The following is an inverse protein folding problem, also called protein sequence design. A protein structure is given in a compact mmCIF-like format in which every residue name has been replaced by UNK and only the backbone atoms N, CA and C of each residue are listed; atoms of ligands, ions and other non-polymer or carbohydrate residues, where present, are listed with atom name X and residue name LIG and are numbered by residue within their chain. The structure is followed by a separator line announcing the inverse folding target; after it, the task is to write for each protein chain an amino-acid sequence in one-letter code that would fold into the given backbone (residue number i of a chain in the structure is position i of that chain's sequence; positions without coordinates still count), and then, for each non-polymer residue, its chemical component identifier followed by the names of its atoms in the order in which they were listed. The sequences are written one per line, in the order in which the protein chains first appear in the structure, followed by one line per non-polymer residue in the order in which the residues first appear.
data_IF_682060457263
#
_entry.id   IF_682060457263
#
_cell.length_a   1.000
_cell.length_b   1.000
_cell.length_c   1.000
_cell.angle_alpha   90.00
_cell.angle_beta   90.00
_cell.angle_gamma   90.00
#
_symmetry.space_group_name_H-M   'P 1'
#
loop_
_entity.id
_entity.type
_entity.pdbx_description
1 polymer ?
#
# COMPACT_ATOMS: atom_id res chain seq x y z
N UNK A 1 18.66 -53.80 26.03
CA UNK A 1 18.93 -52.60 26.44
C UNK A 1 19.41 -51.98 25.27
N UNK A 2 18.19 -51.69 24.17
CA UNK A 2 18.65 -50.10 23.02
C UNK A 2 18.35 -49.24 23.53
N UNK A 3 19.17 -48.32 23.13
CA UNK A 3 18.71 -46.74 23.42
C UNK A 3 18.22 -46.42 22.23
N UNK A 4 16.99 -45.82 22.63
CA UNK A 4 16.15 -44.78 21.92
C UNK A 4 16.65 -43.55 21.30
N UNK A 5 18.15 -43.18 21.60
CA UNK A 5 18.28 -42.00 20.80
C UNK A 5 19.81 -41.74 20.18
N UNK A 6 19.47 -42.98 19.12
CA UNK A 6 20.53 -42.73 17.65
C UNK A 6 19.30 -41.74 17.07
N UNK A 7 19.74 -40.34 16.88
CA UNK A 7 19.30 -39.48 16.46
C UNK A 7 20.33 -39.30 14.94
N UNK A 8 19.67 -40.34 13.84
CA UNK A 8 20.57 -40.08 12.60
C UNK A 8 20.60 -38.66 12.17
N UNK A 9 22.40 -37.73 12.71
CA UNK A 9 22.36 -37.19 12.21
C UNK A 9 22.23 -37.26 10.24
N UNK A 10 21.22 -36.32 9.97
CA UNK A 10 21.54 -36.42 8.36
C UNK A 10 23.03 -35.70 8.32
N UNK A 11 23.82 -36.36 7.62
CA UNK A 11 25.24 -35.83 7.01
C UNK A 11 24.56 -33.95 6.38
N UNK A 12 25.47 -33.32 6.12
CA UNK A 12 25.15 -31.81 5.80
C UNK A 12 25.63 -31.54 4.86
N UNK A 13 26.23 -32.36 4.07
CA UNK A 13 26.92 -32.11 2.86
C UNK A 13 26.59 -33.10 1.70
N UNK A 14 24.90 -32.68 1.07
CA UNK A 14 24.16 -33.25 0.05
C UNK A 14 24.07 -32.23 -0.95
N UNK A 15 24.62 -32.63 -2.47
CA UNK A 15 24.56 -31.25 -3.36
C UNK A 15 22.92 -30.89 -3.57
N UNK A 16 22.42 -29.72 -3.41
CA UNK A 16 21.85 -28.83 -3.82
C UNK A 16 21.15 -28.17 -4.57
N UNK A 17 21.95 -29.16 -5.94
CA UNK A 17 21.93 -28.51 -7.08
C UNK A 17 22.52 -29.62 -7.91
N UNK A 18 20.76 -29.93 -8.86
CA UNK A 18 20.53 -31.11 -10.15
C UNK A 18 21.25 -30.51 -11.07
N UNK A 19 22.08 -30.95 -11.94
CA UNK A 19 22.53 -30.79 -13.18
C UNK A 19 21.71 -30.96 -14.42
N UNK A 20 20.59 -32.15 -14.12
CA UNK A 20 19.42 -32.67 -14.93
C UNK A 20 18.66 -31.49 -14.81
N UNK A 21 18.31 -31.21 -13.66
CA UNK A 21 17.54 -30.17 -13.79
C UNK A 21 17.39 -29.07 -14.47
N UNK A 22 18.83 -28.31 -14.30
CA UNK A 22 19.34 -27.07 -14.79
C UNK A 22 19.07 -27.27 -16.07
N UNK A 23 19.49 -28.40 -16.83
CA UNK A 23 20.27 -28.33 -17.87
C UNK A 23 18.57 -28.53 -18.82
N UNK A 24 17.23 -29.19 -18.50
CA UNK A 24 16.73 -29.10 -19.05
C UNK A 24 15.71 -27.72 -18.88
N UNK A 25 16.08 -26.97 -17.35
CA UNK A 25 15.81 -25.93 -17.62
C UNK A 25 16.01 -25.15 -18.70
N UNK A 26 17.40 -25.30 -18.89
CA UNK A 26 17.92 -23.97 -19.73
C UNK A 26 17.35 -24.22 -21.27
N UNK A 27 17.78 -25.90 -21.40
CA UNK A 27 17.21 -26.30 -22.75
C UNK A 27 15.70 -26.12 -23.01
N UNK A 28 14.72 -25.87 -22.52
CA UNK A 28 13.41 -25.24 -22.22
C UNK A 28 13.33 -23.53 -22.23
N UNK A 29 14.60 -22.83 -21.86
CA UNK A 29 14.49 -21.51 -21.77
C UNK A 29 15.27 -20.88 -23.35
N UNK A 30 15.97 -22.20 -24.19
CA UNK A 30 16.81 -21.78 -25.36
C UNK A 30 15.32 -21.83 -26.42
N UNK A 31 14.43 -23.16 -26.26
CA UNK A 31 13.23 -22.94 -26.79
C UNK A 31 12.35 -21.87 -26.79
N UNK A 32 12.03 -21.24 -25.64
CA UNK A 32 11.22 -20.66 -24.91
C UNK A 32 9.87 -21.26 -25.12
N UNK A 33 10.11 -22.27 -23.97
CA UNK A 33 8.78 -23.08 -23.97
C UNK A 33 9.21 -24.18 -22.72
N UNK A 34 7.97 -23.58 -21.77
CA UNK A 34 8.03 -24.44 -20.66
C UNK A 34 7.42 -25.40 -20.59
N UNK A 35 6.38 -26.02 -21.77
CA UNK A 35 5.91 -27.28 -21.81
C UNK A 35 6.38 -28.82 -20.91
N UNK A 36 7.55 -28.85 -21.44
CA UNK A 36 8.07 -30.14 -20.87
C UNK A 36 8.86 -29.76 -19.66
N UNK A 37 9.50 -29.27 -18.74
CA UNK A 37 9.80 -28.53 -17.47
C UNK A 37 7.95 -28.82 -16.81
N UNK A 38 7.21 -28.40 -17.44
CA UNK A 38 5.91 -27.89 -16.39
C UNK A 38 5.25 -29.27 -16.45
N UNK A 39 5.30 -29.93 -17.78
CA UNK A 39 5.28 -31.00 -17.70
C UNK A 39 5.87 -32.39 -16.61
N UNK A 40 6.94 -32.12 -16.69
CA UNK A 40 7.81 -33.21 -15.61
C UNK A 40 7.73 -32.57 -14.25
N UNK A 41 7.33 -31.02 -14.05
CA UNK A 41 7.00 -31.00 -12.78
C UNK A 41 5.36 -31.51 -11.90
N UNK A 42 4.79 -31.35 -12.82
CA UNK A 42 3.39 -32.13 -12.62
C UNK A 42 3.38 -33.53 -12.53
N UNK A 43 4.37 -34.70 -13.05
CA UNK A 43 4.28 -35.40 -13.16
C UNK A 43 4.93 -35.52 -11.97
N UNK A 44 5.78 -35.08 -11.11
CA UNK A 44 6.77 -35.36 -10.16
C UNK A 44 6.78 -34.57 -9.13
N UNK A 45 5.30 -34.09 -8.56
CA UNK A 45 5.18 -33.06 -7.17
C UNK A 45 5.83 -33.20 -6.05
N UNK A 46 6.34 -34.39 -5.51
CA UNK A 46 6.70 -34.62 -4.54
C UNK A 46 8.63 -34.30 -4.63
N UNK A 47 9.26 -34.51 -5.86
CA UNK A 47 10.40 -34.14 -6.27
C UNK A 47 10.90 -32.87 -6.12
N UNK A 48 12.06 -32.58 -5.57
CA UNK A 48 12.70 -31.43 -4.95
C UNK A 48 12.98 -30.73 -6.19
N UNK A 49 13.13 -29.33 -6.14
CA UNK A 49 13.66 -28.58 -7.36
C UNK A 49 15.38 -27.82 -7.03
N UNK A 50 16.42 -28.83 -7.23
CA UNK A 50 17.69 -28.49 -6.38
C UNK A 50 18.38 -27.36 -7.69
N UNK A 51 18.56 -25.79 -7.60
CA UNK A 51 18.79 -25.16 -8.41
C UNK A 51 19.63 -23.79 -7.23
N UNK A 52 20.52 -24.38 -6.29
CA UNK A 52 20.92 -23.87 -6.03
C UNK A 52 21.73 -22.88 -6.46
N UNK A 53 22.12 -21.28 -6.50
CA UNK A 53 23.45 -21.06 -7.22
C UNK A 53 23.34 -20.72 -8.53
N UNK A 54 21.96 -21.47 -8.98
CA UNK A 54 22.28 -21.85 -10.12
C UNK A 54 22.22 -20.52 -11.14
N UNK A 55 22.50 -20.57 -12.33
CA UNK A 55 22.88 -19.40 -13.52
C UNK A 55 21.94 -19.45 -14.49
N UNK A 56 20.84 -18.45 -14.28
CA UNK A 56 19.58 -18.47 -14.78
C UNK A 56 19.38 -16.79 -15.65
N UNK A 57 20.61 -16.17 -15.34
CA UNK A 57 20.69 -14.99 -16.07
C UNK A 57 20.05 -15.01 -17.64
N UNK A 58 18.98 -13.62 -17.77
CA UNK A 58 18.33 -13.80 -19.05
C UNK A 58 17.77 -14.60 -19.69
N UNK A 59 17.64 -15.77 -18.40
CA UNK A 59 16.78 -17.03 -19.08
C UNK A 59 15.14 -16.58 -19.13
N UNK A 60 14.58 -17.21 -20.24
CA UNK A 60 13.28 -17.14 -20.88
C UNK A 60 12.66 -18.35 -19.67
N UNK A 61 11.73 -18.11 -18.96
CA UNK A 61 11.13 -18.42 -17.83
C UNK A 61 10.17 -18.46 -17.35
N UNK A 62 9.32 -17.59 -18.88
CA UNK A 62 7.74 -17.80 -18.56
C UNK A 62 6.83 -18.53 -18.33
N UNK A 63 5.85 -18.14 -17.25
CA UNK A 63 4.78 -19.57 -17.08
C UNK A 63 5.43 -20.61 -15.80
N UNK A 64 7.11 -20.72 -15.86
CA UNK A 64 7.69 -21.79 -15.30
C UNK A 64 6.92 -21.89 -14.09
N UNK A 65 6.73 -23.47 -13.58
CA UNK A 65 5.85 -23.94 -12.48
C UNK A 65 7.34 -24.52 -11.72
N UNK A 66 7.73 -23.98 -10.72
CA UNK A 66 9.08 -24.38 -9.83
C UNK A 66 8.61 -25.02 -8.63
N UNK A 67 7.64 -24.64 -8.39
CA UNK A 67 6.28 -25.16 -7.00
C UNK A 67 5.06 -25.22 -8.60
N UNK A 68 4.52 -26.55 -7.60
CA UNK A 68 2.89 -27.73 -8.09
C UNK A 68 2.00 -26.24 -7.66
N UNK A 69 0.95 -26.24 -8.12
CA UNK A 69 -0.40 -25.16 -7.31
C UNK A 69 -0.93 -25.59 -6.30
N UNK A 70 -1.39 -25.18 -5.21
CA UNK A 70 -2.12 -25.18 -4.14
C UNK A 70 -1.53 -26.92 -3.42
N UNK A 71 -0.91 -25.76 -2.26
CA UNK A 71 -0.07 -26.66 -1.49
C UNK A 71 -1.32 -27.68 -0.63
N UNK A 72 -1.20 -28.85 -1.20
CA UNK A 72 -1.84 -29.87 -0.38
C UNK A 72 -0.66 -31.00 -0.19
N UNK A 73 0.05 -30.87 0.83
CA UNK A 73 1.12 -31.33 1.95
C UNK A 73 1.99 -32.46 0.89
N UNK A 74 2.19 -32.61 -0.03
CA UNK A 74 3.08 -33.39 -1.09
C UNK A 74 4.17 -32.63 -1.90
N UNK A 75 4.40 -31.51 -1.93
CA UNK A 75 4.82 -30.80 -3.11
C UNK A 75 6.82 -30.89 -2.65
N UNK A 76 7.18 -31.17 -3.12
CA UNK A 76 8.80 -31.37 -3.18
C UNK A 76 9.66 -29.82 -2.48
N UNK A 77 10.26 -29.64 -1.78
CA UNK A 77 10.92 -28.43 -1.48
C UNK A 77 12.12 -27.95 -3.17
N UNK A 78 11.81 -26.54 -3.34
CA UNK A 78 12.32 -25.79 -4.10
C UNK A 78 13.64 -24.96 -3.30
N UNK A 79 14.86 -25.00 -4.04
CA UNK A 79 16.06 -25.05 -3.59
C UNK A 79 16.66 -23.48 -4.80
N UNK A 80 16.61 -22.53 -4.33
CA UNK A 80 17.31 -21.58 -5.51
C UNK A 80 17.66 -20.69 -4.53
N UNK A 81 18.51 -20.85 -3.40
CA UNK A 81 19.29 -20.06 -2.56
C UNK A 81 20.04 -19.52 -3.50
N UNK A 82 20.97 -18.09 -3.14
CA UNK A 82 22.13 -17.55 -4.45
C UNK A 82 21.66 -17.77 -5.94
N UNK A 83 21.00 -18.48 -6.47
CA UNK A 83 20.55 -18.28 -7.82
C UNK A 83 20.52 -17.05 -8.50
N UNK A 84 21.17 -16.89 -10.01
CA UNK A 84 21.39 -15.48 -10.34
C UNK A 84 20.46 -15.71 -11.71
N UNK A 85 18.96 -15.23 -11.07
CA UNK A 85 18.20 -14.61 -12.37
C UNK A 85 18.03 -13.34 -12.66
N UNK A 86 19.26 -12.91 -12.61
CA UNK A 86 19.38 -11.20 -13.01
C UNK A 86 19.03 -11.07 -14.35
N UNK A 87 17.79 -10.25 -15.03
CA UNK A 87 17.46 -9.69 -16.25
C UNK A 87 16.27 -11.04 -17.05
N UNK A 88 16.34 -12.19 -16.24
CA UNK A 88 15.52 -13.11 -16.28
C UNK A 88 13.81 -13.12 -16.72
N UNK A 89 13.09 -13.79 -18.11
CA UNK A 89 11.63 -13.15 -18.13
C UNK A 89 11.04 -14.10 -17.47
N UNK A 90 10.55 -13.93 -16.16
CA UNK A 90 9.70 -14.54 -15.52
C UNK A 90 8.23 -14.67 -14.69
N UNK A 91 7.63 -13.97 -16.20
CA UNK A 91 6.36 -13.42 -16.28
C UNK A 91 5.42 -15.06 -16.09
N UNK A 92 4.24 -14.76 -14.38
CA UNK A 92 3.45 -15.64 -14.80
C UNK A 92 3.88 -16.96 -13.60
N UNK A 93 5.59 -16.79 -13.60
CA UNK A 93 6.04 -17.77 -13.09
C UNK A 93 5.74 -17.63 -11.45
N UNK A 94 5.87 -19.79 -11.18
CA UNK A 94 5.15 -20.12 -9.38
C UNK A 94 6.51 -20.47 -8.83
N UNK A 95 6.90 -19.42 -7.46
CA UNK A 95 7.65 -19.56 -6.77
C UNK A 95 7.16 -19.77 -4.90
N UNK A 96 5.78 -20.20 -5.26
CA UNK A 96 5.32 -20.25 -3.90
C UNK A 96 5.93 -21.15 -3.09
N UNK A 97 6.22 -20.33 -1.63
CA UNK A 97 6.73 -21.64 -0.79
C UNK A 97 8.27 -21.75 -1.02
N UNK A 98 9.05 -21.22 -2.02
CA UNK A 98 10.16 -21.94 -2.49
C UNK A 98 12.13 -20.88 -1.48
N UNK A 99 12.36 -21.49 -1.57
CA UNK A 99 14.19 -21.16 -1.13
C UNK A 99 14.28 -19.90 -1.71
N UNK A 100 14.83 -18.78 -1.85
CA UNK A 100 15.01 -17.92 -2.45
C UNK A 100 16.45 -16.86 -1.64
N UNK A 101 16.88 -17.56 -1.17
CA UNK A 101 17.60 -16.01 -0.17
C UNK A 101 18.33 -16.14 -1.11
N UNK A 102 19.25 -14.37 -0.62
CA UNK A 102 20.14 -13.65 -1.38
C UNK A 102 20.11 -14.64 -3.28
N UNK A 103 19.08 -14.86 -3.31
CA UNK A 103 18.94 -14.78 -4.85
C UNK A 103 19.10 -13.45 -5.32
N UNK A 104 19.74 -13.25 -6.90
CA UNK A 104 19.96 -12.44 -7.32
C UNK A 104 19.06 -11.81 -8.61
N UNK A 105 17.87 -10.90 -8.52
CA UNK A 105 16.81 -10.69 -9.47
C UNK A 105 17.06 -9.04 -10.00
N UNK A 106 17.90 -8.69 -9.71
CA UNK A 106 18.56 -7.81 -10.76
C UNK A 106 17.39 -7.21 -12.14
N UNK A 107 17.05 -6.42 -12.20
CA UNK A 107 16.21 -6.07 -13.24
C UNK A 107 15.27 -7.28 -14.31
N UNK A 108 14.89 -8.45 -13.14
CA UNK A 108 14.14 -9.31 -13.69
C UNK A 108 12.23 -8.83 -13.95
N UNK A 109 11.84 -9.70 -14.96
CA UNK A 109 10.68 -9.59 -15.31
C UNK A 109 9.81 -10.62 -14.46
N UNK A 110 9.23 -10.14 -13.24
CA UNK A 110 8.45 -10.57 -12.27
C UNK A 110 7.02 -10.51 -12.22
N UNK A 111 6.59 -10.04 -13.50
CA UNK A 111 5.24 -9.71 -13.51
C UNK A 111 4.23 -10.66 -13.23
N UNK A 112 3.31 -10.86 -12.45
CA UNK A 112 1.99 -12.03 -12.05
C UNK A 112 2.87 -13.05 -11.65
N UNK A 113 3.98 -13.07 -11.26
CA UNK A 113 4.71 -13.65 -10.48
C UNK A 113 4.01 -14.46 -9.09
N UNK A 114 4.39 -15.66 -8.87
CA UNK A 114 3.53 -15.68 -7.21
C UNK A 114 4.48 -16.30 -6.41
N UNK A 115 4.60 -15.73 -4.88
CA UNK A 115 5.72 -15.91 -4.02
C UNK A 115 5.20 -15.91 -2.80
N UNK A 116 3.82 -16.64 -2.70
CA UNK A 116 3.04 -16.76 -1.49
C UNK A 116 4.14 -17.52 -0.36
N UNK A 117 4.38 -17.37 0.78
CA UNK A 117 5.32 -17.88 1.66
C UNK A 117 6.50 -18.13 1.42
N UNK A 118 6.80 -17.58 0.06
CA UNK A 118 8.35 -17.74 -0.53
C UNK A 118 9.42 -16.76 0.51
N UNK A 119 10.78 -17.61 0.26
CA UNK A 119 12.13 -17.09 1.64
C UNK A 119 12.69 -15.97 0.29
N UNK A 120 12.90 -14.60 0.86
CA UNK A 120 13.34 -13.81 -0.19
C UNK A 120 14.42 -13.01 0.13
N UNK A 121 14.88 -13.45 1.64
CA UNK A 121 15.26 -13.06 2.45
C UNK A 121 16.88 -12.86 1.77
N UNK A 122 17.78 -11.40 2.11
CA UNK A 122 18.45 -10.74 1.14
C UNK A 122 18.45 -10.96 -0.11
N UNK A 123 17.38 -11.06 -1.11
CA UNK A 123 17.69 -11.09 -2.14
C UNK A 123 17.47 -9.61 -2.74
N UNK A 124 18.23 -9.63 -4.06
CA UNK A 124 18.67 -8.56 -4.88
C UNK A 124 17.66 -8.33 -5.62
N UNK A 125 16.17 -7.34 -6.02
CA UNK A 125 15.16 -7.04 -6.60
C UNK A 125 15.12 -6.14 -6.94
N UNK A 126 16.15 -5.12 -7.20
CA UNK A 126 16.34 -3.60 -7.96
C UNK A 126 16.45 -3.43 -9.81
N UNK A 127 15.11 -2.74 -9.74
CA UNK A 127 14.86 -2.69 -11.11
C UNK A 127 14.21 -3.35 -11.49
N UNK A 128 13.74 -4.26 -10.98
CA UNK A 128 13.07 -5.50 -10.91
C UNK A 128 11.23 -4.91 -11.31
N UNK A 129 10.60 -5.93 -12.29
CA UNK A 129 9.44 -5.65 -12.25
C UNK A 129 8.49 -6.88 -11.85
N UNK A 130 7.59 -6.06 -10.88
CA UNK A 130 6.90 -7.17 -10.00
C UNK A 130 5.56 -6.43 -10.03
N UNK A 131 4.89 -5.63 -11.00
CA UNK A 131 3.82 -5.85 -11.39
C UNK A 131 2.70 -6.42 -10.84
N UNK A 132 1.74 -6.63 -10.47
CA UNK A 132 0.64 -7.29 -10.19
C UNK A 132 1.21 -8.79 -9.48
N UNK A 133 2.36 -8.84 -9.25
CA UNK A 133 2.93 -10.21 -8.20
C UNK A 133 2.67 -10.00 -6.86
N UNK A 134 2.56 -11.68 -6.71
CA UNK A 134 1.62 -12.13 -5.26
C UNK A 134 2.63 -12.12 -4.37
N UNK A 135 3.03 -11.92 -3.12
CA UNK A 135 4.43 -11.28 -2.39
C UNK A 135 3.21 -11.75 -0.55
N UNK A 136 2.20 -12.22 -0.83
CA UNK A 136 1.74 -12.21 0.27
C UNK A 136 2.23 -13.26 1.31
N UNK A 137 2.64 -12.62 2.55
CA UNK A 137 3.67 -13.63 3.67
C UNK A 137 4.96 -14.20 3.18
N UNK A 138 5.45 -13.17 1.95
CA UNK A 138 6.84 -14.01 2.10
C UNK A 138 7.78 -12.98 2.82
N UNK A 139 8.83 -13.69 3.27
CA UNK A 139 10.02 -13.30 3.57
C UNK A 139 10.47 -12.45 3.02
N UNK A 140 10.88 -11.11 3.27
CA UNK A 140 11.92 -9.75 2.15
C UNK A 140 13.11 -9.37 3.71
N UNK A 141 13.43 -10.22 4.19
CA UNK A 141 14.31 -9.65 5.53
C UNK A 141 15.24 -9.33 4.83
N UNK A 142 15.88 -8.13 4.59
CA UNK A 142 17.00 -7.91 4.23
C UNK A 142 17.26 -7.28 2.36
N UNK A 143 15.98 -7.79 2.23
CA UNK A 143 15.49 -8.06 0.38
C UNK A 143 15.98 -6.56 0.35
N UNK A 144 16.62 -6.16 -0.90
CA UNK A 144 16.98 -4.93 -1.74
C UNK A 144 15.73 -4.27 -2.86
N UNK A 145 14.83 -4.12 -3.07
CA UNK A 145 13.90 -3.30 -4.24
C UNK A 145 14.12 -1.91 -4.82
N UNK A 146 15.18 -1.35 -4.69
CA UNK A 146 15.79 -0.03 -5.01
C UNK A 146 14.79 -0.17 -6.60
N UNK A 147 14.37 0.78 -6.31
CA UNK A 147 13.32 1.25 -8.14
C UNK A 147 12.48 0.38 -8.26
N UNK A 148 12.31 -0.96 -8.00
CA UNK A 148 11.19 -1.79 -8.78
C UNK A 148 10.20 -1.43 -8.88
N UNK A 149 8.96 -1.73 -9.88
CA UNK A 149 8.29 -1.53 -10.45
C UNK A 149 6.73 -2.70 -9.45
N UNK A 150 6.05 -1.90 -8.86
CA UNK A 150 5.31 -2.28 -7.67
C UNK A 150 3.97 -2.42 -7.82
N UNK A 151 3.51 -1.77 -9.31
CA UNK A 151 2.05 -1.52 -9.65
C UNK A 151 1.28 -2.75 -9.40
N UNK A 152 -0.17 -2.47 -8.61
CA UNK A 152 -0.76 -3.82 -8.00
C UNK A 152 -0.44 -4.99 -7.70
N UNK A 153 1.18 -5.22 -7.04
CA UNK A 153 1.14 -5.51 -6.93
C UNK A 153 0.79 -6.13 -4.96
N UNK A 154 0.58 -7.13 -4.22
CA UNK A 154 0.23 -7.41 -3.07
C UNK A 154 1.36 -8.38 -2.62
N UNK A 155 1.61 -7.56 -1.32
CA UNK A 155 2.57 -7.18 -0.13
C UNK A 155 2.13 -8.33 0.82
N UNK A 156 0.96 -8.19 1.39
CA UNK A 156 -0.02 -8.33 2.18
C UNK A 156 0.68 -9.09 3.46
N UNK A 157 0.77 -8.85 4.96
CA UNK A 157 1.43 -9.18 5.83
C UNK A 157 2.64 -10.02 5.48
N UNK A 158 4.18 -9.22 4.10
CA UNK A 158 5.18 -9.46 4.05
C UNK A 158 6.03 -9.16 5.08
N UNK A 159 7.05 -10.30 5.92
CA UNK A 159 7.70 -9.68 6.77
C UNK A 159 9.33 -8.94 6.38
N UNK A 160 8.72 -8.15 7.26
CA UNK A 160 10.53 -7.32 6.41
C UNK A 160 11.31 -6.77 8.17
N UNK A 161 12.14 -5.96 7.82
CA UNK A 161 13.31 -5.41 8.84
C UNK A 161 13.71 -4.55 8.40
N UNK A 162 14.81 -4.15 9.58
CA UNK A 162 15.44 -2.60 9.02
C UNK A 162 16.70 -2.86 8.13
N UNK A 163 16.99 -4.11 7.22
CA UNK A 163 17.86 -4.29 6.19
C UNK A 163 16.86 -3.88 5.04
N UNK A 164 15.53 -4.77 5.21
CA UNK A 164 14.98 -4.30 3.44
C UNK A 164 14.84 -2.45 3.62
N UNK A 165 14.95 -2.87 2.15
CA UNK A 165 14.42 -1.32 1.54
C UNK A 165 14.01 -1.24 0.46
N UNK A 166 12.86 -0.30 0.34
CA UNK A 166 12.22 -0.35 -0.59
C UNK A 166 12.63 1.38 -1.04
N UNK A 167 12.94 1.78 -1.26
CA UNK A 167 13.22 2.97 -1.18
C UNK A 167 13.11 3.23 -3.09
N UNK A 168 12.51 4.35 -3.80
CA UNK A 168 12.29 4.53 -5.12
C UNK A 168 11.37 3.41 -5.50
N UNK A 169 10.40 2.58 -5.21
CA UNK A 169 9.46 1.84 -5.26
C UNK A 169 8.70 2.81 -6.21
N UNK A 170 8.14 2.66 -7.33
CA UNK A 170 7.55 2.55 -8.23
C UNK A 170 5.47 2.12 -7.64
N UNK A 171 5.41 2.30 -6.70
CA UNK A 171 4.13 2.56 -6.24
C UNK A 171 2.67 2.75 -7.61
N UNK A 172 1.50 2.66 -7.35
CA UNK A 172 0.24 3.19 -7.62
C UNK A 172 -0.81 2.96 -6.76
N UNK A 173 -1.58 4.38 -6.40
CA UNK A 173 -2.31 4.53 -6.25
C UNK A 173 -3.72 3.92 -6.10
N UNK A 174 -4.19 3.21 -4.99
CA UNK A 174 -5.33 3.10 -4.43
C UNK A 174 -7.12 3.66 -5.29
N UNK A 175 -7.24 3.71 -5.90
CA UNK A 175 -8.98 4.48 -6.16
C UNK A 175 -9.97 3.64 -6.52
N UNK A 176 -10.66 3.65 -6.23
CA UNK A 176 -11.97 2.85 -5.79
C UNK A 176 -11.97 1.60 -7.31
N UNK A 177 -11.91 1.56 -8.02
CA UNK A 177 -12.15 0.68 -9.27
C UNK A 177 -10.58 -0.10 -9.49
N UNK A 178 -9.46 0.93 -9.53
CA UNK A 178 -8.17 0.77 -9.70
C UNK A 178 -7.62 0.23 -8.17
N UNK A 179 -7.20 -1.42 -8.33
CA UNK A 179 -6.40 -2.25 -7.70
C UNK A 179 -5.11 -1.03 -6.95
N UNK A 180 -4.65 -0.26 -6.16
CA UNK A 180 -3.59 -0.06 -5.70
C UNK A 180 -2.59 -1.61 -5.30
N UNK A 181 -0.86 -0.66 -4.99
CA UNK A 181 -0.29 -1.35 -4.14
C UNK A 181 -1.23 -1.98 -3.02
N UNK A 182 -0.66 -3.01 -2.13
CA UNK A 182 -1.29 -3.57 -0.91
C UNK A 182 -0.16 -4.04 -0.25
N UNK A 183 0.04 -3.05 1.28
CA UNK A 183 0.99 -3.39 2.03
C UNK A 183 0.33 -3.31 3.45
N UNK A 184 -0.75 -3.57 3.47
CA UNK A 184 -1.53 -4.35 4.29
C UNK A 184 -0.85 -5.36 5.35
N UNK A 185 -0.46 -4.94 6.28
CA UNK A 185 -0.15 -5.52 7.81
C UNK A 185 1.74 -5.99 7.17
N UNK A 186 2.35 -4.63 6.11
CA UNK A 186 3.93 -4.63 6.50
C UNK A 186 3.86 -3.62 7.88
N UNK A 187 4.90 -4.25 8.23
CA UNK A 187 5.94 -3.21 9.55
C UNK A 187 6.42 -2.00 8.56
N UNK A 188 6.07 -0.60 7.95
CA UNK A 188 6.80 0.48 6.86
C UNK A 188 7.83 1.07 8.24
N UNK A 189 7.35 1.35 8.98
CA UNK A 189 8.14 1.82 10.28
C UNK A 189 9.17 1.30 10.24
N UNK A 190 9.71 -0.53 10.50
CA UNK A 190 10.92 -0.78 10.19
C UNK A 190 11.85 -1.13 8.89
N UNK A 191 11.66 -0.34 8.37
CA UNK A 191 11.77 -0.36 6.60
C UNK A 191 12.42 0.31 6.42
N UNK A 192 13.86 0.50 5.13
CA UNK A 192 14.37 2.20 4.70
C UNK A 192 13.30 1.86 3.96
N UNK A 193 12.31 2.99 3.41
CA UNK A 193 11.59 3.73 2.43
C UNK A 193 11.68 5.44 2.64
N UNK A 194 11.84 5.48 1.19
CA UNK A 194 11.42 7.30 1.14
C UNK A 194 10.33 7.92 1.38
N UNK A 195 10.27 8.97 2.18
CA UNK A 195 9.01 9.43 2.74
C UNK A 195 7.64 9.70 1.35
N UNK A 196 8.05 9.83 0.67
CA UNK A 196 7.19 9.49 -0.79
C UNK A 196 6.13 8.87 -0.72
N UNK A 197 7.33 7.49 -1.27
CA UNK A 197 6.56 6.17 -0.88
C UNK A 197 6.26 5.77 0.07
N UNK A 198 6.37 5.80 1.31
CA UNK A 198 5.79 5.28 2.42
C UNK A 198 4.35 6.33 2.93
N UNK A 199 4.60 7.56 2.47
CA UNK A 199 2.58 8.24 2.98
C UNK A 199 1.66 7.68 1.49
N UNK A 200 2.54 7.46 0.08
CA UNK A 200 1.41 6.92 -0.74
C UNK A 200 0.97 5.56 -0.13
N UNK A 201 1.73 4.21 0.32
CA UNK A 201 1.77 3.23 0.75
C UNK A 201 0.90 3.76 2.04
N UNK A 202 0.83 4.07 3.31
CA UNK A 202 -0.06 4.18 4.13
C UNK A 202 -1.59 4.85 3.98
N UNK A 203 -1.69 6.01 2.49
CA UNK A 203 -2.97 6.11 2.15
C UNK A 203 -3.71 5.14 1.76
N UNK A 204 -2.93 3.77 0.52
CA UNK A 204 -3.31 2.46 0.12
C UNK A 204 -3.75 1.81 1.34
N UNK A 205 -3.20 1.47 2.24
CA UNK A 205 -3.51 0.43 3.57
C UNK A 205 -4.64 1.63 4.35
N UNK A 206 -4.55 2.88 4.26
CA UNK A 206 -5.83 3.27 5.28
C UNK A 206 -6.99 3.33 4.52
N UNK A 207 -7.08 3.69 3.12
CA UNK A 207 -8.33 3.56 1.98
C UNK A 207 -9.12 2.10 2.24
N UNK A 208 -8.00 1.21 1.50
CA UNK A 208 -8.40 -0.39 1.55
C UNK A 208 -9.52 -0.66 3.23
N UNK A 209 -8.53 -0.41 4.58
CA UNK A 209 -8.89 -1.17 5.51
C UNK A 209 -10.43 -0.02 5.70
N UNK A 210 -10.22 1.41 5.45
CA UNK A 210 -11.85 1.68 5.33
C UNK A 210 -12.91 0.95 5.02
N UNK A 211 -12.21 0.93 3.43
CA UNK A 211 -13.41 -0.10 2.29
C UNK A 211 -13.67 -0.94 2.64
N UNK A 212 -13.25 -1.83 3.33
CA UNK A 212 -13.61 -3.27 4.26
C UNK A 212 -14.62 -2.93 5.30
N UNK A 213 -13.56 -2.22 6.16
CA UNK A 213 -14.73 -1.76 7.22
C UNK A 213 -16.21 -1.20 7.05
N UNK A 214 -16.35 -0.78 5.60
CA UNK A 214 -17.61 -0.25 5.22
C UNK A 214 -18.47 -1.52 4.60
N UNK A 215 -17.78 -2.78 4.76
CA UNK A 215 -18.85 -3.60 4.30
C UNK A 215 -19.15 -4.63 5.12
N UNK A 216 -18.69 -4.38 6.40
CA UNK A 216 -19.19 -4.65 7.88
C UNK A 216 -20.47 -3.77 8.42
N UNK A 217 -20.07 -2.22 8.39
CA UNK A 217 -20.64 -1.41 9.15
C UNK A 217 -21.54 -0.35 7.96
N UNK A 218 -22.27 -0.97 6.67
CA UNK A 218 -22.92 -0.01 6.01
C UNK A 218 -23.85 1.77 6.34
N UNK A 219 -24.27 1.04 7.45
CA UNK A 219 -24.83 2.38 8.19
C UNK A 219 -24.27 3.67 8.76
N UNK A 220 -23.07 3.79 8.97
CA UNK A 220 -21.76 4.39 9.37
C UNK A 220 -20.98 4.68 8.42
N UNK A 221 -21.30 4.28 7.09
CA UNK A 221 -20.43 4.37 5.87
C UNK A 221 -20.73 5.77 5.38
N UNK A 222 -22.19 6.33 5.69
CA UNK A 222 -22.67 7.71 5.11
C UNK A 222 -22.28 8.65 6.42
N UNK A 223 -22.08 8.70 7.33
CA UNK A 223 -21.79 9.71 8.15
C UNK A 223 -20.18 9.50 7.88
N UNK A 224 -18.81 8.54 7.44
CA UNK A 224 -17.52 8.50 7.76
C UNK A 224 -17.02 9.06 6.73
N UNK A 225 -17.35 8.14 5.33
CA UNK A 225 -17.12 7.96 3.84
C UNK A 225 -16.75 9.85 3.51
N UNK A 226 -17.71 10.42 3.61
CA UNK A 226 -17.69 11.78 3.36
C UNK A 226 -16.16 13.01 4.32
N UNK A 227 -16.15 12.43 5.36
CA UNK A 227 -14.93 13.03 5.78
C UNK A 227 -13.55 12.49 5.12
N UNK A 228 -13.19 10.73 4.86
CA UNK A 228 -12.17 10.93 4.28
C UNK A 228 -12.34 11.03 3.01
N UNK A 229 -13.17 11.43 2.18
CA UNK A 229 -13.24 12.03 0.86
C UNK A 229 -12.34 13.42 0.97
N UNK A 230 -13.31 14.36 1.98
CA UNK A 230 -13.34 15.62 1.67
C UNK A 230 -11.27 15.61 2.38
N UNK A 231 -11.04 14.53 2.76
CA UNK A 231 -9.30 14.75 3.54
C UNK A 231 -8.71 13.86 2.30
N UNK A 232 -9.13 13.79 1.52
CA UNK A 232 -8.40 12.71 0.66
C UNK A 232 -7.76 11.56 1.47
N UNK A 233 -8.00 10.69 2.49
CA UNK A 233 -7.51 9.83 3.34
C UNK A 233 -6.34 10.52 3.75
N UNK A 234 -6.12 11.62 3.74
CA UNK A 234 -4.79 12.11 4.96
C UNK A 234 -3.57 12.55 4.11
N UNK A 235 -3.94 12.70 2.58
CA UNK A 235 -2.92 12.83 1.61
C UNK A 235 -2.93 14.18 1.10
N UNK A 236 -4.13 14.97 1.20
CA UNK A 236 -4.49 16.54 0.30
C UNK A 236 -4.55 17.36 1.67
N UNK A 237 -3.35 18.04 2.17
CA UNK A 237 -3.75 19.00 2.89
C UNK A 237 -5.15 19.93 2.52
N UNK A 238 -4.28 20.71 1.00
CA UNK A 238 -5.28 21.62 0.68
C UNK A 238 -6.44 21.41 0.52
N UNK A 239 -6.92 20.18 0.59
CA UNK A 239 -8.19 19.93 0.09
C UNK A 239 -9.64 20.40 1.31
N UNK A 240 -8.55 20.03 2.41
CA UNK A 240 -9.02 20.27 3.94
C UNK A 240 -9.33 22.05 4.07
N UNK A 241 -8.47 22.54 3.84
CA UNK A 241 -8.09 23.79 3.98
C UNK A 241 -9.67 24.63 2.99
N UNK A 242 -9.36 24.20 1.60
CA UNK A 242 -10.52 24.67 0.84
C UNK A 242 -11.97 24.12 1.23
N UNK A 243 -12.04 22.66 1.91
CA UNK A 243 -13.34 22.51 2.16
C UNK A 243 -13.88 23.46 3.43
N UNK A 244 -12.98 23.90 4.28
CA UNK A 244 -13.28 24.69 5.50
C UNK A 244 -13.61 25.99 5.03
N UNK A 245 -13.09 26.85 4.11
CA UNK A 245 -13.46 27.91 3.67
C UNK A 245 -14.91 28.24 3.03
N UNK A 246 -15.11 27.18 2.16
CA UNK A 246 -16.05 26.99 1.40
C UNK A 246 -17.41 26.76 2.54
N UNK A 247 -17.09 25.79 3.39
CA UNK A 247 -17.66 25.46 4.65
C UNK A 247 -18.54 26.71 5.09
N UNK A 248 -17.56 27.61 5.86
CA UNK A 248 -17.63 28.65 6.35
C UNK A 248 -18.05 29.68 5.52
N UNK A 249 -18.58 30.16 4.37
CA UNK A 249 -18.94 30.88 3.26
C UNK A 249 -20.19 30.53 3.28
N UNK A 250 -20.52 29.11 2.82
CA UNK A 250 -21.65 28.65 3.22
C UNK A 250 -22.41 29.06 4.71
N UNK A 251 -22.07 28.74 5.65
CA UNK A 251 -22.99 29.05 6.57
C UNK A 251 -22.91 30.55 6.95
N UNK A 252 -22.30 31.69 6.15
CA UNK A 252 -21.92 32.77 6.05
C UNK A 252 -23.26 33.69 5.56
N UNK A 253 -23.38 32.80 4.21
CA UNK A 253 -24.46 32.66 3.12
C UNK A 253 -25.99 32.46 3.75
N UNK A 254 -26.32 31.51 4.94
CA UNK A 254 -27.57 30.80 5.09
C UNK A 254 -27.84 31.77 6.37
N UNK A 255 -26.82 32.72 7.36
CA UNK A 255 -27.18 33.23 8.38
C UNK A 255 -27.28 35.23 7.32
N UNK A 256 -26.67 35.24 6.47
CA UNK A 256 -26.89 37.05 5.73
C UNK A 256 -28.60 36.00 5.19
N UNK A 257 -29.09 35.30 4.70
CA UNK A 257 -30.25 35.18 4.25
C UNK A 257 -31.31 34.73 4.91
N UNK A 258 -30.87 34.44 6.22
CA UNK A 258 -31.90 33.99 7.40
C UNK A 258 -31.36 34.66 8.55
N UNK A 259 -31.86 36.05 8.62
CA UNK A 259 -31.14 36.52 9.83
C UNK A 259 -31.70 36.03 11.19
N UNK A 260 -32.53 35.72 11.02
CA UNK A 260 -33.52 35.49 12.25
C UNK A 260 -32.74 34.05 12.92
N UNK A 261 -31.92 33.47 12.49
CA UNK A 261 -30.91 32.63 12.96
C UNK A 261 -29.79 32.98 13.94
N UNK A 262 -29.98 34.14 14.04
CA UNK A 262 -28.67 34.58 14.88
C UNK A 262 -29.21 36.02 15.31
N UNK A 263 -28.73 36.28 16.56
CA UNK A 263 -28.81 37.74 17.58
C UNK A 263 -27.37 38.67 17.41
N UNK A 264 -27.08 39.63 17.18
CA UNK A 264 -25.91 40.21 17.60
C UNK A 264 -26.74 41.00 18.75
N UNK A 265 -25.40 41.18 19.50
CA UNK A 265 -25.92 41.98 20.61
C UNK A 265 -25.90 43.29 20.60
N UNK A 266 -26.85 44.03 21.41
CA UNK A 266 -26.84 45.94 20.71
C UNK A 266 -26.25 46.72 21.27
N UNK A 267 -25.12 46.64 21.48
CA UNK A 267 -23.85 47.21 21.79
C UNK A 267 -23.10 47.32 20.89
N UNK A 268 -23.31 46.43 19.59
CA UNK A 268 -22.23 47.03 18.69
C UNK A 268 -23.00 47.00 16.93
N UNK A 269 -24.00 47.78 16.89
CA UNK A 269 -24.89 47.79 16.19
C UNK A 269 -25.39 47.52 14.75
N UNK A 270 -26.03 47.74 13.91
CA UNK A 270 -26.89 46.57 12.94
C UNK A 270 -25.70 46.42 11.68
N UNK A 271 -25.19 44.78 12.45
CA UNK A 271 -24.16 44.48 11.61
C UNK A 271 -24.48 43.13 10.79
N UNK A 272 -25.70 43.71 9.90
CA UNK A 272 -26.27 42.35 9.00
C UNK A 272 -25.78 42.26 7.88
N UNK A 273 -24.02 42.78 7.38
CA UNK A 273 -23.77 42.19 6.43
C UNK A 273 -22.51 40.92 5.98
N UNK A 274 -22.86 40.56 4.96
CA UNK A 274 -22.15 39.39 4.59
C UNK A 274 -20.65 38.97 5.00
N UNK A 275 -19.94 40.18 5.53
CA UNK A 275 -18.69 40.52 6.52
C UNK A 275 -18.57 40.10 7.63
N UNK A 276 -19.37 40.36 8.60
CA UNK A 276 -20.20 40.04 9.55
C UNK A 276 -20.26 38.51 10.26
N UNK A 277 -21.38 38.23 9.08
CA UNK A 277 -21.63 37.09 8.74
C UNK A 277 -20.98 35.35 8.68
N UNK A 278 -19.65 35.98 7.73
CA UNK A 278 -18.34 35.92 7.68
C UNK A 278 -17.74 35.21 8.47
N UNK A 279 -16.93 36.47 9.01
CA UNK A 279 -16.26 36.38 10.28
C UNK A 279 -16.98 35.55 11.53
N UNK A 280 -18.24 35.74 11.94
CA UNK A 280 -18.88 35.01 12.67
C UNK A 280 -18.76 33.44 12.15
N UNK A 281 -18.90 32.70 11.24
CA UNK A 281 -18.83 31.37 10.11
C UNK A 281 -17.33 30.96 10.35
N UNK A 282 -16.50 31.92 10.33
CA UNK A 282 -14.77 31.00 10.67
C UNK A 282 -14.83 31.11 12.10
N UNK A 283 -14.80 32.22 12.97
CA UNK A 283 -14.66 32.46 14.49
C UNK A 283 -15.49 31.06 15.09
N UNK A 284 -16.88 30.75 14.82
CA UNK A 284 -17.46 29.78 15.20
C UNK A 284 -17.18 28.05 14.79
N UNK A 285 -16.47 28.01 13.36
CA UNK A 285 -15.53 27.55 13.00
C UNK A 285 -14.57 26.93 13.65
N UNK A 286 -13.81 27.93 14.11
CA UNK A 286 -12.66 28.14 14.84
C UNK A 286 -13.12 27.63 15.89
N UNK A 287 -14.22 26.99 17.06
CA UNK A 287 -14.60 27.41 18.35
C UNK A 287 -13.85 28.48 19.29
N UNK A 288 -13.34 29.63 18.76
CA UNK A 288 -13.09 30.64 19.55
C UNK A 288 -14.02 31.70 20.41
N UNK A 289 -15.27 32.02 19.59
CA UNK A 289 -16.59 32.44 20.33
C UNK A 289 -16.40 33.46 20.64
N UNK A 290 -16.28 34.52 20.21
CA UNK A 290 -16.61 36.23 20.51
C UNK A 290 -17.43 36.83 21.38
N UNK A 291 -18.44 36.24 21.11
CA UNK A 291 -19.81 36.47 22.06
C UNK A 291 -20.42 37.75 21.87
N UNK A 292 -19.79 37.90 20.80
CA UNK A 292 -20.38 39.14 19.49
C UNK A 292 -22.01 39.20 19.27
N UNK A 293 -21.84 38.06 18.42
CA UNK A 293 -22.65 36.97 17.65
C UNK A 293 -23.29 35.69 18.05
N UNK A 294 -24.38 35.29 18.44
CA UNK A 294 -24.77 34.11 19.27
C UNK A 294 -26.21 33.84 18.54
N UNK A 295 -26.53 32.24 18.20
CA UNK A 295 -27.77 31.83 17.93
C UNK A 295 -28.81 32.33 18.49
N UNK A 296 -29.73 32.49 17.79
CA UNK A 296 -30.88 32.94 18.43
C UNK A 296 -31.89 32.19 19.31
N UNK A 297 -31.76 32.13 20.53
CA UNK A 297 -32.64 31.24 21.61
C UNK A 297 -34.09 31.18 20.98
N UNK A 298 -34.71 31.57 21.01
CA UNK A 298 -35.90 31.75 20.32
C UNK A 298 -36.22 30.65 18.98
N UNK A 299 -35.12 30.15 18.35
CA UNK A 299 -34.80 29.59 16.79
C UNK A 299 -34.44 28.28 17.25
N UNK A 300 -34.84 27.06 17.24
CA UNK A 300 -34.07 25.72 17.59
C UNK A 300 -33.67 25.28 15.64
N UNK A 301 -34.37 26.00 14.77
CA UNK A 301 -32.88 25.73 13.73
C UNK A 301 -31.98 26.41 13.72
N UNK A 302 -31.92 28.06 14.08
CA UNK A 302 -30.50 28.81 14.54
C UNK A 302 -29.74 28.15 15.37
N UNK A 303 -30.27 27.43 16.58
CA UNK A 303 -29.37 26.74 17.28
C UNK A 303 -28.98 25.15 16.94
N UNK A 304 -29.73 24.66 15.97
CA UNK A 304 -29.21 23.35 15.27
C UNK A 304 -28.42 23.39 14.24
N UNK A 305 -28.13 24.58 13.81
CA UNK A 305 -27.36 25.07 12.46
C UNK A 305 -25.87 25.50 12.99
N UNK A 306 -26.06 25.98 14.34
CA UNK A 306 -24.53 26.39 14.95
C UNK A 306 -23.88 25.40 15.34
N UNK A 307 -24.90 24.29 15.92
CA UNK A 307 -24.30 23.28 16.57
C UNK A 307 -23.60 21.90 15.39
N UNK A 308 -24.02 21.96 14.33
CA UNK A 308 -23.48 21.17 13.35
C UNK A 308 -22.89 22.21 12.74
N UNK A 309 -22.24 23.71 12.99
CA UNK A 309 -21.10 24.24 12.41
C UNK A 309 -20.27 24.23 13.03
N UNK A 310 -20.33 24.09 14.39
CA UNK A 310 -19.57 23.63 15.89
C UNK A 310 -18.59 22.42 15.31
N UNK A 311 -19.95 21.13 15.08
CA UNK A 311 -19.01 20.13 14.92
C UNK A 311 -18.17 19.77 13.87
N UNK A 312 -18.85 20.17 13.03
CA UNK A 312 -17.94 20.53 11.45
C UNK A 312 -16.50 21.18 12.05
N UNK A 313 -16.86 22.65 12.03
CA UNK A 313 -15.64 23.18 12.50
C UNK A 313 -14.25 22.08 13.20
N UNK A 314 -15.05 21.57 14.40
CA UNK A 314 -14.03 20.95 15.09
C UNK A 314 -13.44 19.63 14.30
N UNK A 315 -14.20 18.79 13.65
CA UNK A 315 -13.46 17.68 12.78
C UNK A 315 -12.80 18.46 12.02
N UNK A 316 -12.95 19.21 10.61
CA UNK A 316 -12.28 19.79 9.93
C UNK A 316 -10.56 20.32 10.65
N UNK A 317 -10.61 21.17 11.44
CA UNK A 317 -9.57 21.55 12.53
C UNK A 317 -8.74 20.57 13.42
N UNK A 318 -9.35 19.32 13.91
CA UNK A 318 -8.78 17.68 14.13
C UNK A 318 -8.07 17.55 13.00
N UNK A 319 -8.69 17.62 11.49
CA UNK A 319 -8.14 16.73 10.81
C UNK A 319 -6.84 17.52 9.98
N UNK A 320 -6.80 18.83 10.07
CA UNK A 320 -5.74 19.80 9.43
C UNK A 320 -4.49 19.67 10.63
N UNK A 321 -4.87 20.40 12.16
CA UNK A 321 -4.06 19.82 13.14
C UNK A 321 -3.22 18.59 12.62
N UNK A 322 -3.97 17.11 12.89
CA UNK A 322 -2.65 16.00 12.80
C UNK A 322 -2.75 15.85 11.46
N UNK A 323 -3.11 16.63 9.84
CA UNK A 323 -2.38 16.79 8.64
C UNK A 323 -1.09 17.46 9.02
N UNK A 324 -1.08 18.79 9.60
CA UNK A 324 0.34 19.63 9.74
C UNK A 324 1.15 18.73 10.48
N UNK A 325 0.88 18.00 11.69
CA UNK A 325 1.43 17.61 12.47
C UNK A 325 2.63 16.27 11.79
N UNK A 326 1.69 15.41 10.73
CA UNK A 326 2.46 14.54 9.63
C UNK A 326 3.55 15.59 8.73
N UNK A 327 2.37 16.94 8.45
CA UNK A 327 3.60 17.33 7.96
C UNK A 327 5.29 17.85 8.13
N UNK A 328 5.52 18.33 9.40
CA UNK A 328 6.37 18.77 10.01
C UNK A 328 7.58 17.21 10.91
N UNK A 329 6.40 16.07 10.65
CA UNK A 329 6.68 14.71 11.29
C UNK A 329 7.65 13.92 10.37
N UNK A 330 7.05 14.36 8.68
CA UNK A 330 7.32 13.31 7.78
C UNK A 330 9.05 14.06 7.36
N UNK A 331 9.71 13.35 6.59
CA UNK A 331 10.94 13.23 6.25
C UNK A 331 11.60 14.44 4.76
N UNK A 332 10.30 15.26 4.59
CA UNK A 332 9.93 16.38 3.71
C UNK A 332 8.30 16.40 2.97
N UNK A 333 8.59 16.92 1.97
CA UNK A 333 7.29 17.12 0.97
C UNK A 333 7.24 15.59 0.18
N UNK A 334 6.16 15.28 0.01
CA UNK A 334 6.01 13.52 -0.80
C UNK A 334 6.32 14.34 -2.09
N UNK A 335 7.50 14.58 -2.58
CA UNK A 335 7.99 15.24 -4.06
C UNK A 335 8.10 14.12 -4.82
N UNK A 336 7.17 14.49 -5.96
CA UNK A 336 7.08 13.80 -7.32
C UNK A 336 7.53 12.42 -7.52
N UNK A 337 8.12 11.45 -6.90
CA UNK A 337 7.92 9.97 -6.81
C UNK A 337 6.93 9.48 -7.21
N UNK A 338 6.21 9.54 -6.63
CA UNK A 338 4.37 8.84 -7.20
C UNK A 338 3.91 9.14 -8.35
N UNK A 339 4.31 10.74 -8.57
CA UNK A 339 3.16 11.52 -9.63
C UNK A 339 3.61 11.33 -11.08
N UNK A 340 5.00 11.03 -11.15
CA UNK A 340 5.71 11.17 -12.84
C UNK A 340 4.61 9.90 -13.91
N UNK A 341 3.69 9.16 -13.21
CA UNK A 341 3.00 8.42 -14.82
C UNK A 341 1.85 8.80 -14.93
N UNK A 342 0.99 9.90 -14.48
CA UNK A 342 -0.65 9.81 -15.49
C UNK A 342 -0.25 11.14 -16.21
N UNK A 343 0.97 11.47 -16.43
CA UNK A 343 1.31 12.27 -17.91
C UNK A 343 1.13 11.51 -19.06
N UNK A 344 1.81 9.97 -18.94
CA UNK A 344 2.10 9.29 -19.67
C UNK A 344 0.72 8.80 -20.52
N UNK A 345 0.13 8.19 -19.96
CA UNK A 345 -1.16 7.20 -20.08
C UNK A 345 -2.21 8.57 -20.91
N UNK A 346 -1.85 10.31 -20.91
CA UNK A 346 -3.18 10.93 -21.37
C UNK A 346 -2.66 10.91 -22.71
N UNK A 347 -1.14 10.21 -23.53
CA UNK A 347 -1.05 10.62 -24.54
C UNK A 347 -0.75 9.47 -25.14
N UNK A 348 -1.62 8.56 -25.50
CA UNK A 348 -1.94 7.73 -26.71
C UNK A 348 -3.38 7.63 -27.24
#
# INVERSE_FOLDING_TARGET
MTDPNSQVEKPKDQQHFSQEQYDMLKRCSEKKDMTEWNQWRNNNPAQDVLLEGADLIECWLRGVLLNTRGSSHFSGEVHLEGAKLSHAHLTDANFECSRMESAQLYAADLTRGRFWLAHLEEAFLNDSCLEEAQLNSSYLKGAILYHARVKGARFSAAIVNSGTSFWGLKVNRHNGNRKGTNFIGVGLENVRIDPGTKQLLEYNIRRMNWEDWYKEHFWLKWLVKPFWWISDYGLRTWRTIVTFFLLAFLFALIYWLWPNCVMVNREVGDVRGLWQALYFSVVTMTTLGFGDIAANPDSWAGQTLLMVQVILGYVLLGALVTRFAVLFTAGGPAGKFADEKEKEDTKK
#
